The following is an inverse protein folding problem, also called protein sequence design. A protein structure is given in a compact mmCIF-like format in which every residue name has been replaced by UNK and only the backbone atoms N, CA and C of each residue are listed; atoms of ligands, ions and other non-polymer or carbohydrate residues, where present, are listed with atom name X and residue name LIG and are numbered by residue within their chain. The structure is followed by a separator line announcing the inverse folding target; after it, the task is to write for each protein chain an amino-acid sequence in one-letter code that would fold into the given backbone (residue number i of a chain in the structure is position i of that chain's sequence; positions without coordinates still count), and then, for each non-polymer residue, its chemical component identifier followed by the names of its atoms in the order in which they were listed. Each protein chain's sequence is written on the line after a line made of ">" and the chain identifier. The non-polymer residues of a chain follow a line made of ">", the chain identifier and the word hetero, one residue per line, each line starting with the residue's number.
data_IF_233311752259
#
_entry.id   IF_233311752259
#
_cell.length_a   1.000
_cell.length_b   1.000
_cell.length_c   1.000
_cell.angle_alpha   90.00
_cell.angle_beta   90.00
_cell.angle_gamma   90.00
#
_symmetry.space_group_name_H-M   'P 1'
#
loop_
_entity.id
_entity.type
_entity.pdbx_description
1 polymer ?
#
# COMPACT_ATOMS: atom_id res chain seq x y z
N UNK A 1 -71.94 -19.16 15.63
CA UNK A 1 -71.58 -18.91 16.89
C UNK A 1 -70.00 -18.45 16.90
N UNK A 2 -69.78 -17.52 17.49
CA UNK A 2 -68.93 -16.92 17.96
C UNK A 2 -67.36 -17.67 18.16
N UNK A 3 -66.31 -16.92 17.55
CA UNK A 3 -65.30 -15.95 18.39
C UNK A 3 -64.58 -17.06 19.05
N UNK A 4 -62.86 -16.87 19.20
CA UNK A 4 -62.34 -15.71 18.56
C UNK A 4 -60.63 -16.47 17.73
N UNK A 5 -60.41 -15.01 16.96
CA UNK A 5 -58.86 -14.70 17.02
C UNK A 5 -58.03 -14.52 18.14
N UNK A 6 -56.68 -15.25 18.59
CA UNK A 6 -55.42 -14.73 18.88
C UNK A 6 -54.88 -15.73 19.50
N UNK A 7 -53.69 -15.65 19.35
CA UNK A 7 -52.74 -14.22 19.76
C UNK A 7 -51.44 -14.46 19.51
N UNK A 8 -50.53 -13.58 18.11
CA UNK A 8 -49.40 -13.61 18.50
C UNK A 8 -48.28 -14.61 18.27
N UNK A 9 -47.89 -15.00 17.34
CA UNK A 9 -46.68 -15.73 16.53
C UNK A 9 -45.53 -14.32 15.52
N UNK A 10 -46.14 -13.03 15.65
CA UNK A 10 -45.40 -12.16 15.15
C UNK A 10 -44.10 -11.58 15.60
N UNK A 11 -44.28 -11.81 17.36
CA UNK A 11 -43.20 -11.24 18.04
C UNK A 11 -42.24 -12.41 18.35
N UNK A 12 -41.54 -13.44 17.73
CA UNK A 12 -40.40 -14.28 17.85
C UNK A 12 -39.60 -14.36 16.51
N UNK A 13 -40.42 -14.43 15.26
CA UNK A 13 -39.41 -14.19 14.38
C UNK A 13 -39.38 -12.22 13.79
N UNK A 14 -39.14 -11.38 14.41
CA UNK A 14 -38.92 -9.50 14.34
C UNK A 14 -37.38 -9.97 15.36
N UNK A 15 -37.44 -10.40 16.25
CA UNK A 15 -36.42 -10.44 17.22
C UNK A 15 -34.92 -10.95 16.46
N UNK A 16 -35.07 -12.32 15.56
CA UNK A 16 -34.13 -13.04 14.89
C UNK A 16 -33.99 -12.24 13.48
N UNK A 17 -34.67 -11.49 12.88
CA UNK A 17 -34.77 -11.18 11.72
C UNK A 17 -33.48 -9.79 11.62
N UNK A 18 -33.58 -9.63 13.09
CA UNK A 18 -32.66 -8.37 13.72
C UNK A 18 -30.83 -8.34 14.00
N UNK A 19 -30.88 -10.34 14.08
CA UNK A 19 -29.86 -10.72 14.25
C UNK A 19 -29.17 -11.09 12.54
N UNK A 20 -29.91 -11.42 11.94
CA UNK A 20 -28.94 -11.55 10.79
C UNK A 20 -28.63 -10.39 10.42
N UNK A 21 -29.41 -9.32 10.16
CA UNK A 21 -29.20 -7.95 9.35
C UNK A 21 -27.50 -6.92 10.03
N UNK A 22 -27.28 -7.92 10.40
CA UNK A 22 -25.89 -7.41 11.40
C UNK A 22 -24.61 -7.69 10.85
N UNK A 23 -24.62 -8.29 9.54
CA UNK A 23 -23.77 -9.21 8.96
C UNK A 23 -23.51 -8.26 7.16
N UNK A 24 -24.08 -7.40 7.14
CA UNK A 24 -24.26 -6.27 5.62
C UNK A 24 -22.76 -5.83 6.56
N UNK A 25 -21.63 -5.91 6.49
CA UNK A 25 -20.58 -4.89 6.74
C UNK A 25 -21.20 -3.45 5.64
N UNK A 26 -22.11 -2.50 6.07
CA UNK A 26 -22.41 -1.14 5.54
C UNK A 26 -21.26 -0.65 4.94
N UNK A 27 -21.51 -0.21 3.82
CA UNK A 27 -19.58 0.35 3.31
C UNK A 27 -20.09 1.84 3.76
N UNK A 28 -20.50 2.50 5.26
CA UNK A 28 -21.50 3.83 4.97
C UNK A 28 -20.58 4.48 6.36
N UNK A 29 -19.32 3.55 7.08
CA UNK A 29 -18.15 4.10 8.09
C UNK A 29 -16.96 4.18 7.50
N UNK A 30 -16.56 4.65 6.22
CA UNK A 30 -15.02 4.87 6.07
C UNK A 30 -14.67 6.09 6.05
N UNK A 31 -14.45 6.73 7.43
CA UNK A 31 -13.23 7.91 7.65
C UNK A 31 -12.39 7.95 6.49
N UNK A 32 -12.89 9.46 5.81
CA UNK A 32 -12.23 9.64 4.83
C UNK A 32 -11.06 10.57 5.06
N UNK A 33 -11.20 11.61 6.21
CA UNK A 33 -10.18 12.58 7.34
C UNK A 33 -9.18 11.89 7.66
N UNK A 34 -9.67 10.93 8.27
CA UNK A 34 -8.51 9.50 9.23
C UNK A 34 -8.47 8.11 8.13
N UNK A 35 -7.97 8.16 6.89
CA UNK A 35 -8.42 6.94 6.83
C UNK A 35 -6.88 5.84 7.00
N UNK A 36 -7.01 5.12 7.31
CA UNK A 36 -5.96 4.18 7.74
C UNK A 36 -4.20 3.74 7.18
N UNK A 37 -3.60 3.75 7.82
CA UNK A 37 -2.11 3.70 6.94
C UNK A 37 -2.14 2.94 5.45
N UNK A 38 -2.77 1.46 6.15
CA UNK A 38 -2.74 0.28 4.95
C UNK A 38 -3.84 0.80 3.95
N UNK A 39 -4.63 1.28 4.42
CA UNK A 39 -6.07 1.84 2.89
C UNK A 39 -5.23 3.17 2.42
N UNK A 40 -4.48 3.54 2.51
CA UNK A 40 -3.85 4.83 2.22
C UNK A 40 -2.49 4.13 0.99
N UNK A 41 -1.81 3.14 1.32
CA UNK A 41 -0.97 2.69 0.66
C UNK A 41 -1.36 2.13 -0.49
N UNK A 42 -2.59 1.28 -0.59
CA UNK A 42 -3.26 0.67 -1.15
C UNK A 42 -3.64 1.59 -2.94
N UNK A 43 -3.85 2.88 -1.93
CA UNK A 43 -4.38 4.23 -3.05
C UNK A 43 -3.36 4.55 -4.24
N UNK A 44 -3.60 4.96 -5.24
CA UNK A 44 -2.37 5.31 -5.95
C UNK A 44 -1.98 6.49 -5.68
N UNK A 45 -0.94 7.02 -5.96
CA UNK A 45 0.10 8.10 -5.59
C UNK A 45 -0.91 9.53 -5.48
N UNK A 46 -1.65 9.49 -6.24
CA UNK A 46 -1.78 11.10 -6.71
C UNK A 46 -3.57 10.84 -5.97
N UNK A 47 -4.41 9.50 -5.95
CA UNK A 47 -5.69 9.80 -4.75
C UNK A 47 -5.17 9.82 -2.89
N UNK A 48 -4.27 9.96 -3.03
CA UNK A 48 -4.14 9.85 -1.12
C UNK A 48 -4.78 10.82 -0.86
N UNK A 49 -4.71 10.99 0.52
CA UNK A 49 -5.90 12.55 0.95
C UNK A 49 -4.48 13.35 0.64
N UNK A 50 -3.30 13.22 1.17
CA UNK A 50 -2.01 14.01 0.60
C UNK A 50 -1.06 13.30 -0.46
N UNK A 51 -0.95 13.68 -1.32
CA UNK A 51 -0.45 13.26 -2.87
C UNK A 51 1.25 13.04 -2.07
N UNK A 52 1.98 12.12 -2.44
CA UNK A 52 3.03 11.78 -2.17
C UNK A 52 3.63 11.08 -3.13
N UNK A 53 4.80 10.89 -3.36
CA UNK A 53 5.60 10.02 -4.33
C UNK A 53 6.04 8.94 -4.23
N UNK A 54 6.22 7.64 -4.88
CA UNK A 54 5.97 6.10 -4.27
C UNK A 54 8.03 6.06 -4.55
N UNK A 55 8.69 7.00 -5.01
CA UNK A 55 10.16 6.85 -5.39
C UNK A 55 10.59 7.60 -4.24
N UNK A 56 12.22 7.00 -4.12
CA UNK A 56 13.44 7.34 -3.21
C UNK A 56 14.32 7.16 -3.60
N UNK A 57 15.53 8.10 -2.96
CA UNK A 57 17.29 7.87 -3.12
C UNK A 57 17.49 6.92 -1.99
N UNK A 58 18.86 6.17 -2.44
CA UNK A 58 19.00 4.91 -2.08
C UNK A 58 21.08 4.95 -2.02
N UNK A 59 21.57 4.65 -1.18
CA UNK A 59 23.10 4.66 -1.14
C UNK A 59 23.34 3.31 -1.62
N UNK A 60 24.00 2.97 -2.79
CA UNK A 60 24.45 1.76 -2.93
C UNK A 60 25.83 1.52 -3.26
N UNK A 61 26.18 0.72 -2.49
CA UNK A 61 27.59 0.20 -2.06
C UNK A 61 28.14 -0.64 -3.24
N UNK A 62 29.09 -0.38 -4.05
CA UNK A 62 29.53 -1.42 -5.31
C UNK A 62 30.46 -2.67 -4.17
N UNK A 63 30.35 -3.69 -5.08
CA UNK A 63 31.33 -4.94 -4.41
C UNK A 63 32.82 -4.84 -4.54
N UNK A 64 33.17 -4.02 -5.69
CA UNK A 64 34.56 -3.81 -5.93
C UNK A 64 35.37 -2.49 -5.08
N UNK A 65 34.97 -1.24 -5.74
CA UNK A 65 35.48 0.24 -5.10
C UNK A 65 34.83 0.29 -3.90
N UNK A 66 34.21 -0.46 -2.86
CA UNK A 66 33.18 -0.14 -1.24
C UNK A 66 32.77 1.29 -1.53
N UNK A 67 32.91 2.06 -2.37
CA UNK A 67 32.21 3.58 -2.55
C UNK A 67 30.89 3.61 -2.46
N UNK A 68 30.20 4.26 -1.76
CA UNK A 68 28.57 4.58 -1.48
C UNK A 68 28.26 5.77 -2.61
N UNK A 69 27.35 5.48 -3.35
CA UNK A 69 26.75 6.06 -4.33
C UNK A 69 25.38 6.27 -4.16
N UNK A 70 24.91 7.56 -4.62
CA UNK A 70 23.18 7.83 -4.42
C UNK A 70 23.16 7.74 -5.72
N UNK A 71 21.51 6.73 -5.68
CA UNK A 71 21.29 6.35 -6.56
C UNK A 71 19.60 6.85 -6.43
N UNK A 72 19.41 7.41 -7.96
CA UNK A 72 17.50 7.09 -7.68
C UNK A 72 16.22 6.21 -7.93
N UNK A 73 15.74 5.45 -7.10
CA UNK A 73 14.77 3.93 -7.15
C UNK A 73 14.00 4.02 -8.71
N UNK A 74 14.22 4.68 -9.60
CA UNK A 74 13.33 4.66 -10.88
C UNK A 74 14.63 5.24 -11.67
N UNK A 75 15.27 5.21 -11.71
CA UNK A 75 16.57 5.39 -12.81
C UNK A 75 16.29 5.53 -13.87
N UNK A 76 16.24 6.13 -15.02
CA UNK A 76 15.94 5.94 -16.40
C UNK A 76 17.37 5.52 -17.05
N UNK A 77 18.55 6.00 -16.61
CA UNK A 77 19.75 5.81 -17.43
C UNK A 77 20.43 5.11 -16.94
N UNK A 78 21.56 4.12 -17.02
CA UNK A 78 22.50 3.25 -16.38
C UNK A 78 23.72 4.01 -15.67
N UNK A 79 23.46 3.72 -14.17
CA UNK A 79 24.24 4.47 -13.50
C UNK A 79 25.44 3.57 -12.84
N UNK A 80 26.85 4.25 -12.97
CA UNK A 80 28.50 3.85 -13.32
C UNK A 80 28.96 4.08 -11.85
N UNK A 81 29.48 3.05 -10.97
CA UNK A 81 30.28 3.77 -10.11
C UNK A 81 31.52 4.60 -10.49
N UNK A 82 31.73 5.95 -9.46
CA UNK A 82 32.56 7.10 -10.13
C UNK A 82 33.67 7.12 -9.97
N UNK A 83 34.70 5.66 -10.15
CA UNK A 83 36.16 5.20 -10.20
C UNK A 83 36.21 3.66 -10.53
N UNK A 84 35.58 2.89 -10.06
CA UNK A 84 35.48 1.15 -10.98
C UNK A 84 34.62 0.78 -12.46
N UNK A 85 33.96 2.45 -12.52
CA UNK A 85 33.09 2.45 -13.56
C UNK A 85 32.00 1.17 -13.82
N UNK A 86 32.28 -0.09 -12.92
CA UNK A 86 30.91 -0.89 -12.72
C UNK A 86 29.51 -0.56 -12.58
N UNK A 87 28.96 -1.35 -13.38
CA UNK A 87 27.19 -0.69 -13.38
C UNK A 87 26.81 -0.79 -12.12
N UNK A 88 26.19 0.10 -11.10
CA UNK A 88 25.42 -0.58 -10.35
C UNK A 88 23.85 -0.70 -10.55
N UNK A 89 23.27 -0.24 -11.26
CA UNK A 89 22.52 -0.24 -11.88
C UNK A 89 21.40 -0.10 -12.90
N UNK A 90 20.51 -0.86 -13.83
CA UNK A 90 20.07 -1.12 -15.37
C UNK A 90 18.60 -0.59 -15.45
N UNK A 91 17.92 0.53 -16.19
CA UNK A 91 17.25 1.02 -15.83
C UNK A 91 15.78 0.09 -16.61
N UNK A 92 14.97 0.30 -15.80
CA UNK A 92 13.63 -0.72 -15.80
C UNK A 92 12.36 0.30 -16.39
N UNK A 93 11.37 -0.04 -16.69
CA UNK A 93 9.87 0.61 -16.61
C UNK A 93 9.22 1.14 -15.42
N UNK A 94 10.04 0.10 -13.96
CA UNK A 94 9.85 0.52 -13.05
C UNK A 94 10.87 0.93 -12.05
N UNK A 95 10.97 0.26 -10.93
CA UNK A 95 12.06 0.12 -10.17
C UNK A 95 13.64 -0.32 -10.71
N UNK A 96 14.32 0.75 -10.80
CA UNK A 96 15.96 0.21 -11.54
C UNK A 96 16.61 -1.21 -10.49
N UNK A 97 16.82 -2.25 -11.82
CA UNK A 97 17.53 -3.08 -11.41
C UNK A 97 18.74 -3.08 -10.87
N UNK A 98 18.98 -3.12 -9.71
CA UNK A 98 20.35 -3.60 -8.97
C UNK A 98 21.05 -4.44 -9.58
N UNK A 99 22.84 -4.08 -10.08
CA UNK A 99 23.73 -5.57 -10.43
C UNK A 99 23.88 -6.45 -9.29
N UNK A 100 23.71 -7.62 -9.41
CA UNK A 100 24.23 -9.03 -8.42
C UNK A 100 25.31 -8.29 -7.55
N UNK A 101 25.69 -8.54 -6.43
CA UNK A 101 26.37 -8.07 -4.99
C UNK A 101 26.20 -6.85 -4.99
N UNK A 102 25.53 -6.04 -5.51
CA UNK A 102 25.82 -4.59 -4.84
C UNK A 102 24.43 -4.43 -3.63
N UNK A 103 25.00 -4.02 -2.64
CA UNK A 103 23.49 -3.71 -1.28
C UNK A 103 23.52 -2.23 -1.15
N UNK A 104 22.26 -1.97 -0.88
CA UNK A 104 21.30 -0.89 -0.80
C UNK A 104 21.02 -0.26 0.69
N UNK A 105 21.07 0.88 1.15
CA UNK A 105 20.18 1.20 1.91
C UNK A 105 19.10 2.18 1.57
N UNK A 106 17.87 2.58 2.07
CA UNK A 106 17.14 3.86 1.57
C UNK A 106 17.59 4.88 2.35
N UNK A 107 17.82 6.09 1.55
CA UNK A 107 18.33 7.67 2.77
C UNK A 107 16.82 7.97 3.50
N UNK A 108 16.37 8.21 4.20
CA UNK A 108 15.29 9.09 4.81
C UNK A 108 15.42 10.32 4.24
N UNK A 109 14.57 10.92 3.74
CA UNK A 109 13.63 11.83 3.20
C UNK A 109 13.93 13.31 4.16
#
# INVERSE_FOLDING_TARGET
>A
MEIPKSSSKHSFVKTLKMLLCLSVPHELTKDLMHPTLEAERQRHKKKRLVQSPNSYFMDVKCPGCYRITTVFSHAQRVVPCGGCSFVLCQPRGGKCRLTEGCSFRRKQR
#
